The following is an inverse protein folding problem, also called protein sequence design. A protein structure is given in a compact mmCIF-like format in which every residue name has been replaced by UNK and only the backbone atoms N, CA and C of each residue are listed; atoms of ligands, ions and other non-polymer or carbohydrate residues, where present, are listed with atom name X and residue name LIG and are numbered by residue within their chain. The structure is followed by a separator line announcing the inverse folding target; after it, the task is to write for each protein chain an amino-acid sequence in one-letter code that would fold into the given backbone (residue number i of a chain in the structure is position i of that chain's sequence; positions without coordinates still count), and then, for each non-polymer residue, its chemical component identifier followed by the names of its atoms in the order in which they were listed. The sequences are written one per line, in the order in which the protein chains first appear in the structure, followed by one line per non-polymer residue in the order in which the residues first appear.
data_IF_996705299558
#
_entry.id   IF_996705299558
#
_cell.length_a   1.000
_cell.length_b   1.000
_cell.length_c   1.000
_cell.angle_alpha   90.00
_cell.angle_beta   90.00
_cell.angle_gamma   90.00
#
_symmetry.space_group_name_H-M   'P 1'
#
loop_
_entity.id
_entity.type
_entity.pdbx_description
1 polymer ?
#
# COMPACT_ATOMS: atom_id res chain seq x y z
N UNK A 1 -8.72 7.47 0.14
CA UNK A 1 -8.35 8.04 -1.15
C UNK A 1 -7.56 7.90 -2.55
N UNK A 2 -7.91 6.29 -3.25
CA UNK A 2 -6.91 5.44 -3.35
C UNK A 2 -6.76 6.14 -4.50
N UNK A 3 -7.68 6.12 -5.69
CA UNK A 3 -7.34 6.81 -7.32
C UNK A 3 -7.33 8.33 -7.83
N UNK A 4 -7.68 9.16 -6.74
CA UNK A 4 -7.80 10.32 -7.12
C UNK A 4 -6.61 11.47 -7.29
N UNK A 5 -5.63 10.87 -7.13
CA UNK A 5 -4.24 11.74 -6.67
C UNK A 5 -3.46 11.27 -8.18
N UNK A 6 -2.81 12.20 -8.79
CA UNK A 6 -2.70 11.81 -10.22
C UNK A 6 -1.24 11.93 -10.35
N UNK A 7 -0.39 10.62 -10.40
CA UNK A 7 1.06 11.02 -10.45
C UNK A 7 1.41 11.49 -11.73
N UNK A 8 2.60 12.01 -11.88
CA UNK A 8 3.29 12.07 -12.86
C UNK A 8 3.94 11.31 -14.54
N UNK A 9 4.09 10.12 -13.44
CA UNK A 9 4.41 9.00 -14.05
C UNK A 9 3.86 8.26 -14.91
N UNK A 10 2.85 8.04 -14.35
CA UNK A 10 1.49 6.90 -14.28
C UNK A 10 0.30 8.03 -14.50
N UNK A 11 -0.18 9.56 -15.12
CA UNK A 11 -1.35 9.97 -14.92
C UNK A 11 -3.02 9.25 -15.18
N UNK A 12 -2.46 8.39 -16.24
CA UNK A 12 -3.91 7.80 -17.02
C UNK A 12 -4.57 6.90 -15.83
N UNK A 13 -4.78 6.47 -14.92
CA UNK A 13 -5.36 5.84 -14.02
C UNK A 13 -6.59 6.67 -12.60
N UNK A 14 -5.70 7.66 -12.56
CA UNK A 14 -6.62 8.88 -12.13
C UNK A 14 -7.91 9.09 -12.77
N UNK A 15 -8.88 9.57 -12.46
CA UNK A 15 -9.99 9.44 -12.55
C UNK A 15 -10.06 10.81 -13.47
N UNK A 16 -10.85 10.94 -14.32
CA UNK A 16 -11.16 12.67 -15.69
C UNK A 16 -11.34 13.72 -14.51
N UNK A 17 -12.62 13.43 -13.84
CA UNK A 17 -12.86 14.49 -12.95
C UNK A 17 -12.72 14.09 -11.39
N UNK A 18 -12.65 15.40 -10.92
CA UNK A 18 -12.04 15.38 -8.84
C UNK A 18 -10.96 14.32 -8.76
N UNK A 19 -10.57 14.39 -9.91
CA UNK A 19 -8.73 14.32 -9.85
C UNK A 19 -7.98 15.47 -8.67
N UNK A 20 -6.83 14.89 -7.89
CA UNK A 20 -5.71 15.84 -7.35
C UNK A 20 -4.70 15.66 -7.59
N UNK A 21 -3.95 16.68 -8.57
CA UNK A 21 -2.84 16.95 -8.80
C UNK A 21 -1.62 16.74 -7.73
N UNK A 22 -0.59 16.19 -8.20
CA UNK A 22 0.61 16.65 -7.08
C UNK A 22 0.55 17.66 -5.97
N UNK A 23 0.53 19.03 -7.00
CA UNK A 23 1.03 20.75 -6.49
C UNK A 23 -0.48 21.04 -5.57
N UNK A 24 -1.56 19.82 -6.50
CA UNK A 24 -3.04 20.35 -4.87
C UNK A 24 -2.79 19.34 -3.92
N UNK A 25 -2.08 18.28 -3.78
CA UNK A 25 -1.95 17.49 -2.52
C UNK A 25 -0.77 18.26 -1.61
N UNK A 26 0.29 19.01 -2.18
CA UNK A 26 1.09 20.03 -1.82
C UNK A 26 0.65 21.27 -1.07
N UNK A 27 -0.90 21.81 -1.06
CA UNK A 27 -1.29 22.99 -1.29
C UNK A 27 -2.26 22.37 -0.20
N UNK A 28 -3.18 21.10 -0.68
CA UNK A 28 -3.81 20.72 1.13
C UNK A 28 -2.55 20.55 2.22
N UNK A 29 -1.54 19.80 2.11
CA UNK A 29 -0.64 19.53 3.18
C UNK A 29 -0.10 20.78 3.96
N UNK A 30 0.15 21.80 2.87
CA UNK A 30 0.26 23.42 3.49
C UNK A 30 -0.79 23.90 4.32
N UNK A 31 -1.86 24.05 3.61
CA UNK A 31 -2.99 24.24 4.02
C UNK A 31 -3.88 23.32 5.22
N UNK A 32 -3.34 22.49 5.79
CA UNK A 32 -3.90 21.77 6.85
C UNK A 32 -2.84 22.30 8.40
N UNK A 33 -1.27 22.44 7.42
CA UNK A 33 -0.25 22.60 8.79
C UNK A 33 -0.83 23.76 9.06
N UNK A 34 -1.52 25.01 8.71
CA UNK A 34 -2.03 25.88 9.45
C UNK A 34 -2.55 25.74 10.32
N UNK A 35 -3.52 24.71 10.76
CA UNK A 35 -4.78 24.00 11.16
C UNK A 35 -3.75 23.03 12.57
N UNK A 36 -2.53 23.12 12.33
CA UNK A 36 -1.90 21.83 12.98
C UNK A 36 -2.42 20.39 12.57
N UNK A 37 -2.47 19.99 11.45
CA UNK A 37 -2.87 18.88 11.18
C UNK A 37 -1.55 18.39 10.49
N UNK A 38 -2.06 17.51 10.24
CA UNK A 38 -0.82 16.17 9.47
C UNK A 38 -1.46 15.15 8.51
N UNK A 39 -0.96 15.64 7.44
CA UNK A 39 -1.55 14.77 6.41
C UNK A 39 -0.78 13.69 6.12
N UNK A 40 -1.34 12.90 6.46
CA UNK A 40 -0.45 11.41 6.23
C UNK A 40 -0.36 10.74 4.62
N UNK A 41 0.37 10.62 3.74
CA UNK A 41 0.22 9.78 2.25
C UNK A 41 -0.11 8.68 2.50
N UNK A 42 -1.05 7.88 1.54
CA UNK A 42 -1.42 6.54 1.59
C UNK A 42 -1.73 6.10 -0.11
N UNK A 43 -1.30 5.37 -0.25
CA UNK A 43 -1.42 4.31 -1.38
C UNK A 43 -1.66 2.82 -1.33
N UNK A 44 -2.47 2.60 -2.20
CA UNK A 44 -2.96 0.81 -1.84
C UNK A 44 -2.40 -0.27 -2.80
N UNK A 45 -1.06 -0.76 -2.09
CA UNK A 45 0.60 -0.99 -2.88
C UNK A 45 0.38 -2.60 -3.02
N UNK A 46 -0.84 -3.57 -2.77
CA UNK A 46 -0.91 -4.79 -3.00
C UNK A 46 -2.20 -5.02 -3.34
N UNK A 47 -3.22 -5.52 -2.52
CA UNK A 47 -5.11 -5.20 -2.50
C UNK A 47 -5.59 -4.30 -3.40
N UNK A 48 -7.19 -4.12 -3.43
CA UNK A 48 -7.34 -3.25 -3.69
C UNK A 48 -7.51 -2.39 -5.42
N UNK A 49 -6.62 -2.92 -6.12
CA UNK A 49 -6.43 -2.63 -7.91
C UNK A 49 -7.56 -3.08 -8.65
N UNK A 50 -8.33 -3.00 -8.55
CA UNK A 50 -9.63 -3.44 -9.53
C UNK A 50 -9.59 -2.57 -10.29
N UNK A 51 -9.82 -1.19 -9.72
CA UNK A 51 -9.92 -0.02 -10.52
C UNK A 51 -8.73 0.36 -11.60
N UNK A 52 -7.54 0.83 -11.10
CA UNK A 52 -6.46 0.12 -11.81
C UNK A 52 -6.45 -0.86 -12.78
N UNK A 53 -6.70 -1.88 -12.18
CA UNK A 53 -6.28 -3.47 -13.52
C UNK A 53 -7.51 -3.34 -13.99
N UNK A 54 -8.55 -2.43 -14.04
CA UNK A 54 -9.32 -2.61 -15.06
C UNK A 54 -9.28 -2.06 -15.96
N UNK A 55 -7.98 -1.10 -16.36
CA UNK A 55 -7.50 -0.63 -17.42
C UNK A 55 -6.36 -1.48 -18.15
N UNK A 56 -7.32 -1.26 -19.90
CA UNK A 56 -5.94 -2.79 -20.60
C UNK A 56 -4.70 -2.10 -20.04
N UNK A 57 -4.21 -0.90 -20.47
CA UNK A 57 -2.72 -0.58 -19.96
C UNK A 57 -2.25 -1.31 -18.50
N UNK A 58 -2.85 -1.82 -17.89
CA UNK A 58 -2.82 -1.48 -16.28
C UNK A 58 -3.17 -3.07 -15.98
N UNK A 59 -4.05 -3.90 -16.76
CA UNK A 59 -4.32 -5.06 -16.76
C UNK A 59 -3.11 -6.19 -16.42
N UNK A 60 -2.09 -5.92 -17.27
CA UNK A 60 -0.96 -6.77 -17.29
C UNK A 60 0.17 -6.49 -16.02
N UNK A 61 -0.11 -5.29 -15.22
CA UNK A 61 0.41 -5.30 -13.45
C UNK A 61 -0.42 -6.46 -12.94
N UNK A 62 -1.75 -6.86 -13.27
CA UNK A 62 -2.26 -7.44 -12.30
C UNK A 62 -1.64 -9.21 -11.84
N UNK A 63 -1.20 -9.95 -10.50
CA UNK A 63 -1.64 -10.97 -10.15
C UNK A 63 -3.10 -12.20 -10.41
N UNK A 64 -3.87 -10.95 -9.59
CA UNK A 64 -5.22 -11.26 -9.66
C UNK A 64 -6.07 -10.35 -10.25
N UNK A 65 -7.37 -10.18 -10.62
CA UNK A 65 -8.07 -8.64 -10.81
C UNK A 65 -8.19 -7.67 -9.35
N UNK A 66 -7.97 -8.22 -8.64
CA UNK A 66 -7.71 -7.13 -7.40
C UNK A 66 -6.47 -6.83 -6.49
N UNK A 67 -5.36 -7.83 -7.02
CA UNK A 67 -3.89 -7.54 -6.67
C UNK A 67 -2.96 -7.21 -7.66
N UNK A 68 -1.96 -6.55 -7.56
CA UNK A 68 -1.00 -6.16 -8.04
C UNK A 68 -0.16 -7.57 -7.95
N UNK A 69 1.35 -7.80 -9.25
CA UNK A 69 1.78 -8.68 -9.26
C UNK A 69 2.92 -8.75 -8.48
N UNK A 70 3.53 -8.99 -7.59
CA UNK A 70 4.82 -8.56 -6.22
C UNK A 70 6.45 -9.35 -7.22
N UNK A 71 5.89 -10.12 -8.24
CA UNK A 71 7.37 -11.02 -8.68
C UNK A 71 7.18 -10.39 -10.49
N UNK A 72 6.62 -9.60 -10.53
CA UNK A 72 6.50 -8.72 -11.71
C UNK A 72 7.47 -7.29 -11.87
N UNK A 73 8.73 -7.59 -12.56
CA UNK A 73 9.77 -6.35 -12.50
C UNK A 73 8.65 -5.06 -12.94
N UNK A 74 7.64 -4.97 -14.03
CA UNK A 74 6.90 -3.86 -14.45
C UNK A 74 6.00 -3.28 -13.04
N UNK A 75 5.55 -4.72 -12.51
CA UNK A 75 4.45 -3.87 -11.56
C UNK A 75 5.86 -3.01 -10.11
N UNK A 76 6.68 -4.07 -9.80
CA UNK A 76 7.13 -2.92 -8.95
C UNK A 76 8.06 -2.17 -9.62
N UNK A 77 8.68 -1.83 -10.66
CA UNK A 77 8.86 -0.20 -10.76
C UNK A 77 7.37 0.77 -11.37
N UNK A 78 6.08 0.14 -11.29
CA UNK A 78 4.84 0.95 -11.15
C UNK A 78 4.55 1.27 -10.13
N UNK A 79 4.80 0.35 -8.90
CA UNK A 79 4.72 0.86 -7.44
C UNK A 79 5.74 1.59 -7.37
N UNK A 80 7.03 1.63 -7.25
CA UNK A 80 8.04 2.17 -6.67
C UNK A 80 8.11 3.60 -7.24
N UNK A 81 7.60 4.07 -8.55
CA UNK A 81 7.66 5.38 -9.18
C UNK A 81 6.45 5.91 -8.53
N UNK A 82 5.33 5.07 -8.20
CA UNK A 82 4.27 6.26 -7.59
C UNK A 82 4.36 6.69 -5.77
N UNK A 83 4.81 5.49 -5.50
CA UNK A 83 4.86 5.76 -3.81
C UNK A 83 6.27 6.79 -3.99
N UNK A 84 7.28 7.01 -4.79
CA UNK A 84 8.38 7.68 -4.74
C UNK A 84 7.48 9.26 -4.67
N UNK A 85 6.71 9.57 -5.85
CA UNK A 85 6.31 10.74 -6.00
C UNK A 85 4.91 11.34 -5.01
N UNK A 86 4.36 10.43 -4.75
CA UNK A 86 3.38 10.59 -3.34
C UNK A 86 4.19 10.92 -1.96
N UNK A 87 5.33 9.85 -1.80
CA UNK A 87 6.27 9.99 -0.78
C UNK A 87 6.24 11.76 -0.91
N UNK A 88 6.94 12.21 -1.96
CA UNK A 88 7.68 14.01 -2.21
C UNK A 88 6.45 15.00 -1.66
N UNK A 89 5.43 14.43 -2.53
CA UNK A 89 4.03 15.34 -2.39
C UNK A 89 3.74 15.88 -0.62
N UNK A 90 3.47 14.00 -0.01
CA UNK A 90 3.20 14.75 1.05
C UNK A 90 3.80 14.69 2.09
N UNK A 91 4.09 15.91 3.16
CA UNK A 91 4.62 16.40 4.02
C UNK A 91 5.46 15.27 4.90
N UNK A 92 4.25 14.70 5.76
CA UNK A 92 4.47 13.58 6.69
C UNK A 92 5.66 13.12 6.65
N UNK A 93 6.15 12.28 7.60
CA UNK A 93 7.26 11.46 7.94
C UNK A 93 6.44 10.44 8.09
N UNK A 94 5.50 10.02 8.08
CA UNK A 94 4.16 8.60 7.81
C UNK A 94 4.00 8.79 6.16
N UNK A 95 3.71 7.49 6.27
CA UNK A 95 3.22 6.81 4.46
C UNK A 95 2.14 5.80 4.56
N UNK A 96 1.28 5.11 4.46
CA UNK A 96 0.49 4.10 4.62
C UNK A 96 0.55 3.30 2.84
N UNK A 97 1.11 2.36 3.20
CA UNK A 97 1.46 1.36 1.82
C UNK A 97 -0.19 0.13 1.81
N UNK A 98 -1.00 0.87 3.24
CA UNK A 98 -2.20 -0.11 3.20
C UNK A 98 -1.82 -1.77 2.95
N UNK A 99 -1.90 -2.21 2.15
CA UNK A 99 -1.35 -3.97 2.20
C UNK A 99 -2.18 -4.89 3.34
N UNK A 100 -3.81 -4.42 3.01
CA UNK A 100 -5.01 -4.98 3.27
C UNK A 100 -5.63 -5.90 2.67
N UNK A 101 -6.33 -6.95 3.23
CA UNK A 101 -7.63 -7.43 2.47
C UNK A 101 -6.80 -8.41 1.40
N UNK A 102 -5.68 -8.90 1.67
CA UNK A 102 -4.88 -9.54 -0.12
C UNK A 102 -5.08 -11.28 0.40
N UNK A 103 -6.75 -11.78 0.38
CA UNK A 103 -6.63 -12.68 0.89
C UNK A 103 -6.69 -13.85 -0.34
N UNK A 104 -6.66 -12.99 -1.57
CA UNK A 104 -6.29 -13.95 -3.09
C UNK A 104 -5.02 -14.66 -3.38
N UNK A 105 -3.72 -14.32 -2.42
CA UNK A 105 -2.76 -14.59 -2.43
C UNK A 105 -2.21 -16.12 -3.04
N UNK A 106 -2.97 -17.00 -3.17
CA UNK A 106 -3.00 -18.34 -3.29
C UNK A 106 -3.64 -18.78 -5.18
N UNK A 107 -4.18 -17.65 -5.13
CA UNK A 107 -4.72 -17.84 -6.19
C UNK A 107 -4.69 -16.90 -7.67
N UNK A 108 -3.59 -16.19 -7.49
CA UNK A 108 -3.12 -15.48 -8.76
C UNK A 108 -2.21 -16.34 -9.58
N UNK A 109 -1.53 -15.41 -10.88
CA UNK A 109 -0.42 -15.98 -11.16
C UNK A 109 0.54 -16.45 -11.01
N UNK A 110 0.81 -16.01 -9.94
CA UNK A 110 2.16 -16.30 -8.74
C UNK A 110 1.76 -17.37 -8.00
N UNK A 111 0.14 -17.93 -8.32
CA UNK A 111 0.02 -19.79 -7.33
C UNK A 111 1.00 -20.46 -6.91
N UNK A 112 2.00 -20.72 -7.91
CA UNK A 112 3.04 -21.85 -8.23
C UNK A 112 3.97 -21.41 -7.10
N UNK A 113 4.44 -20.25 -7.35
CA UNK A 113 5.65 -19.27 -6.63
C UNK A 113 5.22 -19.97 -5.14
N UNK A 114 3.82 -19.00 -4.46
CA UNK A 114 3.49 -18.76 -3.35
C UNK A 114 3.57 -20.49 -2.94
N UNK A 115 2.84 -21.33 -3.54
CA UNK A 115 2.90 -22.62 -2.94
C UNK A 115 3.98 -23.08 -3.10
N UNK A 116 5.37 -23.03 -3.19
CA UNK A 116 6.41 -23.64 -2.96
C UNK A 116 6.93 -22.43 -1.77
N UNK A 117 7.13 -21.04 -1.62
CA UNK A 117 7.18 -20.73 -0.44
C UNK A 117 6.54 -20.07 0.85
N UNK A 118 5.71 -20.35 0.38
CA UNK A 118 4.43 -20.00 1.47
C UNK A 118 3.76 -18.41 1.16
N UNK A 119 2.67 -18.33 1.70
CA UNK A 119 1.72 -16.93 1.46
C UNK A 119 2.25 -16.00 2.32
N UNK A 120 2.86 -16.34 3.70
CA UNK A 120 3.44 -15.63 4.39
C UNK A 120 4.54 -14.83 4.15
N UNK A 121 5.62 -15.56 3.89
CA UNK A 121 6.75 -15.44 2.78
C UNK A 121 6.43 -14.53 1.86
N UNK A 122 5.85 -14.79 0.99
CA UNK A 122 5.32 -13.74 -0.43
C UNK A 122 5.05 -12.85 -0.32
N UNK A 123 3.73 -12.51 0.91
CA UNK A 123 3.68 -11.25 1.72
C UNK A 123 4.62 -10.65 2.54
N UNK A 124 5.72 -11.29 3.06
CA UNK A 124 6.51 -10.30 3.61
C UNK A 124 7.38 -9.83 2.89
N UNK A 125 7.70 -10.85 1.88
CA UNK A 125 8.88 -10.27 0.98
C UNK A 125 8.50 -8.85 0.02
N UNK A 126 7.19 -8.95 -0.43
CA UNK A 126 6.59 -7.47 -1.01
C UNK A 126 6.42 -6.54 0.07
N UNK A 127 6.37 -6.53 1.45
CA UNK A 127 6.28 -5.66 2.17
C UNK A 127 7.98 -5.05 2.34
N UNK A 128 9.08 -5.93 2.31
CA UNK A 128 10.23 -5.63 2.47
C UNK A 128 10.47 -4.76 1.53
N UNK A 129 10.27 -5.08 0.29
CA UNK A 129 10.47 -4.23 -1.32
C UNK A 129 9.64 -2.48 -1.07
N UNK A 130 8.28 -3.02 -0.21
CA UNK A 130 7.91 -1.29 -0.22
C UNK A 130 8.25 -0.92 0.93
N UNK A 131 9.18 -1.23 1.71
CA UNK A 131 9.38 -0.89 3.01
C UNK A 131 10.59 0.10 2.79
N UNK A 132 11.54 -0.63 2.16
CA UNK A 132 12.83 -0.39 1.30
C UNK A 132 12.70 1.05 0.68
N UNK A 133 11.68 0.87 -0.31
CA UNK A 133 11.80 2.51 -0.87
C UNK A 133 11.02 3.57 -0.38
N UNK A 134 10.44 3.06 0.79
CA UNK A 134 9.98 4.39 1.71
C UNK A 134 10.98 5.35 2.58
N UNK A 135 11.97 3.92 3.15
CA UNK A 135 13.00 4.18 3.73
C UNK A 135 14.09 5.23 3.08
N UNK A 136 14.62 4.69 1.79
CA UNK A 136 14.92 5.92 0.98
C UNK A 136 14.44 7.06 0.51
N UNK A 137 13.38 7.27 0.66
CA UNK A 137 12.47 8.69 0.42
C UNK A 137 12.64 9.20 2.45
N UNK A 138 12.92 8.50 3.04
CA UNK A 138 13.45 9.15 4.52
C UNK A 138 11.58 8.79 5.27
N UNK A 139 10.64 7.96 4.90
CA UNK A 139 9.31 8.19 5.33
C UNK A 139 9.35 6.53 6.19
N UNK A 140 8.59 7.33 7.47
CA UNK A 140 7.93 6.03 8.21
C UNK A 140 7.44 5.44 7.36
N UNK A 141 6.99 3.51 7.56
CA UNK A 141 5.95 2.82 6.98
C UNK A 141 4.96 2.58 8.07
N UNK A 142 3.35 2.99 7.81
CA UNK A 142 2.21 2.50 8.00
C UNK A 142 1.54 1.40 7.11
N UNK A 143 0.63 -0.08 7.62
CA UNK A 143 0.37 -0.62 7.04
C UNK A 143 -0.80 -0.85 8.09
N UNK A 144 -2.14 -1.69 7.11
CA UNK A 144 -3.12 -2.29 7.47
C UNK A 144 -2.93 -3.76 8.66
N UNK A 145 -3.03 -4.19 9.52
CA UNK A 145 -2.53 -5.19 10.12
C UNK A 145 -3.36 -6.81 10.46
N UNK A 146 -4.36 -6.75 9.49
CA UNK A 146 -5.37 -7.51 9.02
C UNK A 146 -4.51 -9.18 8.89
N UNK A 147 -3.52 -8.84 7.49
CA UNK A 147 -2.50 -9.89 7.06
C UNK A 147 -1.74 -10.61 8.34
N UNK A 148 -1.36 -9.53 9.06
CA UNK A 148 -0.05 -9.90 10.03
C UNK A 148 -0.84 -10.44 11.16
N UNK A 149 -1.90 -9.97 11.39
CA UNK A 149 -3.46 -10.98 12.47
C UNK A 149 -2.99 -12.67 11.84
N UNK A 150 -3.35 -12.90 10.75
CA UNK A 150 -3.57 -14.34 9.83
C UNK A 150 -1.75 -14.59 10.05
N UNK A 151 -0.53 -14.15 10.26
CA UNK A 151 0.39 -14.45 9.94
C UNK A 151 1.71 -13.93 11.19
N UNK A 152 0.97 -14.12 12.63
CA UNK A 152 1.99 -13.47 13.66
C UNK A 152 3.24 -13.58 13.77
N UNK A 153 3.45 -14.11 13.15
CA UNK A 153 5.21 -15.12 13.00
C UNK A 153 5.97 -13.44 12.16
N UNK A 154 5.07 -12.91 11.50
CA UNK A 154 5.87 -11.50 10.23
C UNK A 154 6.58 -10.82 11.52
N UNK A 155 5.57 -10.51 12.52
CA UNK A 155 5.76 -9.11 13.33
C UNK A 155 7.52 -9.88 13.83
N UNK A 156 8.24 -10.75 13.65
CA UNK A 156 9.29 -11.20 14.04
C UNK A 156 10.36 -10.93 12.72
N UNK A 157 9.51 -11.06 11.89
CA UNK A 157 10.59 -11.43 10.68
C UNK A 157 10.74 -9.81 9.62
N UNK A 158 9.61 -9.10 9.95
CA UNK A 158 9.16 -7.72 9.10
C UNK A 158 10.62 -6.61 10.08
N UNK A 159 10.69 -5.48 9.51
CA UNK A 159 11.24 -4.14 9.72
C UNK A 159 10.45 -3.77 11.61
N UNK A 160 10.98 -3.63 12.26
CA UNK A 160 10.38 -3.27 13.54
C UNK A 160 9.79 -1.84 13.95
N UNK A 161 10.38 -0.95 12.76
CA UNK A 161 9.61 0.24 13.08
C UNK A 161 8.43 0.56 12.28
N UNK A 162 7.78 -0.46 11.72
CA UNK A 162 6.58 -0.62 10.63
C UNK A 162 5.48 -0.38 11.78
N UNK A 163 4.55 0.62 11.58
CA UNK A 163 3.37 1.14 12.71
C UNK A 163 2.42 0.36 12.15
N UNK A 164 1.71 -0.66 12.69
CA UNK A 164 0.54 -1.22 12.21
C UNK A 164 -1.17 -0.42 12.66
N UNK A 165 -1.70 -0.38 12.13
CA UNK A 165 -2.80 0.05 11.80
C UNK A 165 -4.08 -1.11 12.30
N UNK A 166 -4.54 -0.67 13.32
CA UNK A 166 -5.89 -2.15 13.61
C UNK A 166 -7.06 -1.65 13.27
N UNK A 167 -8.11 -2.40 12.71
CA UNK A 167 -9.35 -2.00 12.45
C UNK A 167 -10.52 -3.19 12.39
N UNK A 168 -11.37 -2.54 12.57
CA UNK A 168 -12.80 -3.77 13.15
C UNK A 168 -13.89 -2.50 12.70
N UNK A 169 -14.89 -3.29 12.27
CA UNK A 169 -16.06 -2.77 12.04
C UNK A 169 -17.38 -3.12 13.13
N UNK A 170 -17.09 -3.94 13.64
CA UNK A 170 -17.54 -4.79 14.96
C UNK A 170 -17.23 -4.93 15.99
N UNK A 171 -18.33 -4.34 17.32
CA UNK A 171 -18.10 -5.11 18.70
C UNK A 171 -17.17 -3.68 19.45
N UNK A 172 -17.47 -4.02 20.83
CA UNK A 172 -16.66 -2.92 21.22
C UNK A 172 -15.37 -3.38 22.48
N UNK A 173 -14.74 -4.98 22.15
CA UNK A 173 -13.59 -5.43 22.75
C UNK A 173 -12.94 -5.34 21.49
N UNK A 174 -11.67 -4.79 21.55
CA UNK A 174 -10.51 -4.25 20.40
C UNK A 174 -9.01 -5.16 21.14
N UNK A 175 -9.42 -6.05 22.30
CA UNK A 175 -8.56 -6.92 22.42
C UNK A 175 -8.34 -7.95 21.33
N UNK A 176 -8.75 -8.50 20.98
CA UNK A 176 -8.12 -9.42 20.25
C UNK A 176 -7.71 -8.78 18.69
N UNK A 177 -7.49 -7.75 18.22
CA UNK A 177 -7.26 -6.94 17.15
C UNK A 177 -6.09 -6.00 17.44
N UNK A 178 -5.81 -5.88 19.06
CA UNK A 178 -4.66 -4.62 19.46
C UNK A 178 -3.59 -5.93 19.98
N UNK A 179 -3.98 -7.04 21.05
CA UNK A 179 -2.68 -7.53 21.32
C UNK A 179 -1.90 -8.28 20.87
N UNK A 180 -2.02 -8.85 19.60
CA UNK A 180 -1.09 -9.34 18.55
C UNK A 180 -0.20 -8.69 18.09
N UNK A 181 0.14 -7.04 18.21
CA UNK A 181 0.81 -6.47 18.15
C UNK A 181 1.49 -5.73 19.37
#
# INVERSE_FOLDING_TARGET
IEHVIQPLSYPDFAPENGKLTMDDVKEICSYAREYQMEIIGSFQCFGHFEKILSLEKYAPLGDTPSMIAPLKPQAQAFLKSVIEELADAFSSDYFNINCDETWDLENGKSKEYVRRVGADKFYADHIRFLYDVLKAKNKKVMMWGDIIMKYPHLLSELPKDITYLSWNYSGTNYDAWINPF
#
